data_IF_814679713539
#
_entry.id   IF_814679713539
#
_cell.length_a   1.000
_cell.length_b   1.000
_cell.length_c   1.000
_cell.angle_alpha   90.00
_cell.angle_beta   90.00
_cell.angle_gamma   90.00
#
_symmetry.space_group_name_H-M   'P 1'
#
loop_
_entity.id
_entity.type
_entity.pdbx_description
1 polymer ?
#
# COMPACT_ATOMS: atom_id res chain seq x y z
N UNK A 1 19.16 -2.90 24.56
CA UNK A 1 20.26 -3.67 23.72
C UNK A 1 20.71 -2.56 23.05
N UNK A 2 21.59 -1.99 22.91
CA UNK A 2 22.29 -0.89 22.09
C UNK A 2 22.38 -1.53 20.45
N UNK A 3 21.81 -1.02 19.61
CA UNK A 3 21.94 -1.40 17.99
C UNK A 3 23.18 -1.63 17.55
N UNK A 4 23.79 -3.05 16.51
CA UNK A 4 25.21 -2.70 16.05
C UNK A 4 25.28 -1.37 15.33
N UNK A 5 24.27 -0.34 15.13
CA UNK A 5 24.55 0.64 13.69
C UNK A 5 24.86 1.76 15.25
N UNK A 6 23.91 2.17 16.29
CA UNK A 6 24.90 3.28 17.41
C UNK A 6 26.01 3.04 17.90
N UNK A 7 26.50 1.69 17.98
CA UNK A 7 27.94 1.63 18.56
C UNK A 7 28.86 1.64 17.47
N UNK A 8 28.85 2.23 16.41
CA UNK A 8 29.24 2.12 15.11
C UNK A 8 29.26 4.06 15.09
N UNK A 9 28.50 4.20 14.79
CA UNK A 9 27.94 5.71 15.16
C UNK A 9 28.44 6.68 16.12
N UNK A 10 28.49 6.15 17.51
CA UNK A 10 29.28 6.55 18.94
C UNK A 10 30.83 6.94 18.17
N UNK A 11 31.60 6.47 17.47
CA UNK A 11 32.84 6.92 17.11
C UNK A 11 32.77 8.03 15.91
N UNK A 12 31.48 8.83 15.63
CA UNK A 12 31.64 9.86 14.86
C UNK A 12 31.85 11.19 15.09
N UNK A 13 32.28 12.21 14.65
CA UNK A 13 31.81 13.30 15.24
C UNK A 13 30.54 13.70 15.64
N UNK A 14 30.66 14.50 16.49
CA UNK A 14 29.35 15.63 16.78
C UNK A 14 28.02 16.19 14.81
N UNK A 15 29.33 16.50 14.42
CA UNK A 15 28.36 17.60 13.16
C UNK A 15 28.36 16.47 12.34
N UNK A 16 29.23 15.23 11.67
CA UNK A 16 28.56 14.22 11.37
C UNK A 16 27.64 13.56 12.05
N UNK A 17 27.14 13.35 12.79
CA UNK A 17 26.14 12.77 14.09
C UNK A 17 24.66 13.63 13.32
N UNK A 18 25.11 15.24 13.59
CA UNK A 18 23.77 16.08 13.41
C UNK A 18 23.55 16.16 11.82
N UNK A 19 24.57 15.80 10.87
CA UNK A 19 24.03 15.57 9.42
C UNK A 19 23.38 14.29 8.79
N UNK A 20 23.92 13.29 9.38
CA UNK A 20 23.04 12.41 9.75
C UNK A 20 22.04 12.29 9.74
N UNK A 21 21.83 12.88 11.05
CA UNK A 21 20.40 12.91 11.73
C UNK A 21 19.52 13.84 10.58
N UNK A 22 20.21 15.27 10.34
CA UNK A 22 18.93 15.89 9.01
C UNK A 22 18.89 14.90 8.03
N UNK A 23 19.63 14.07 7.33
CA UNK A 23 19.58 13.57 7.04
C UNK A 23 18.25 12.72 6.30
N UNK A 24 18.46 12.22 7.89
CA UNK A 24 17.38 10.80 7.91
C UNK A 24 16.19 11.53 8.12
N UNK A 25 15.96 12.62 8.66
CA UNK A 25 14.68 13.41 9.14
C UNK A 25 14.23 13.71 7.69
N UNK A 26 15.18 14.12 6.94
CA UNK A 26 14.82 14.74 5.94
C UNK A 26 14.01 13.26 4.56
N UNK A 27 14.81 12.20 5.06
CA UNK A 27 14.37 11.06 4.22
C UNK A 27 12.90 10.43 4.43
N UNK A 28 12.59 11.19 6.11
CA UNK A 28 11.30 10.28 6.60
C UNK A 28 10.45 10.94 5.93
N UNK A 29 10.59 12.31 6.16
CA UNK A 29 9.48 13.22 5.41
C UNK A 29 9.13 13.11 3.74
N UNK A 30 10.37 12.82 3.59
CA UNK A 30 9.72 12.39 1.97
C UNK A 30 9.39 10.86 1.95
N UNK A 31 9.46 10.39 2.75
CA UNK A 31 8.72 8.96 2.75
C UNK A 31 7.29 9.22 3.29
N UNK A 32 7.03 10.25 4.31
CA UNK A 32 5.52 10.40 4.50
C UNK A 32 4.97 11.01 3.23
N UNK A 33 5.59 11.90 2.49
CA UNK A 33 4.79 12.86 1.34
C UNK A 33 4.34 11.35 0.00
N UNK A 34 5.35 10.60 0.04
CA UNK A 34 5.46 9.19 -0.84
C UNK A 34 4.46 8.13 -0.48
N UNK A 35 3.98 7.55 0.77
CA UNK A 35 2.70 7.01 1.60
C UNK A 35 1.84 7.70 1.49
N UNK A 36 1.76 9.45 1.55
CA UNK A 36 0.10 9.74 1.58
C UNK A 36 -0.08 9.50 -0.05
N UNK A 37 0.78 10.39 -0.85
CA UNK A 37 0.36 9.80 -2.58
C UNK A 37 0.42 9.09 -2.96
N UNK A 38 0.50 7.59 -1.98
CA UNK A 38 0.24 6.23 -2.48
C UNK A 38 -1.11 5.90 -2.09
N UNK A 39 -1.58 6.29 -0.73
CA UNK A 39 -2.65 6.00 -0.47
C UNK A 39 -3.90 6.98 -0.75
N UNK A 40 -3.72 7.93 -1.59
CA UNK A 40 -4.88 8.80 -2.38
C UNK A 40 -4.90 8.03 -3.41
N UNK A 41 -4.09 7.40 -4.44
CA UNK A 41 -4.33 6.48 -5.03
C UNK A 41 -4.64 5.31 -4.90
N UNK A 42 -4.47 4.49 -4.35
CA UNK A 42 -5.05 3.48 -3.61
C UNK A 42 -6.55 3.83 -2.94
N UNK A 43 -6.68 4.78 -2.75
CA UNK A 43 -8.29 5.38 -2.22
C UNK A 43 -9.23 5.79 -3.44
N UNK A 44 -8.28 6.08 -4.48
CA UNK A 44 -8.80 6.74 -5.58
C UNK A 44 -9.58 4.98 -6.55
N UNK A 45 -8.08 4.45 -6.58
CA UNK A 45 -8.30 3.04 -6.98
C UNK A 45 -9.82 2.65 -6.59
N UNK A 46 -9.82 2.12 -5.16
CA UNK A 46 -10.89 1.01 -4.34
C UNK A 46 -12.22 2.18 -4.93
N UNK A 47 -12.19 3.67 -4.86
CA UNK A 47 -13.96 4.11 -5.24
C UNK A 47 -13.73 3.86 -6.29
N UNK A 48 -13.06 3.60 -7.58
CA UNK A 48 -13.26 3.33 -9.35
C UNK A 48 -13.83 2.24 -8.94
N UNK A 49 -12.75 1.09 -8.09
CA UNK A 49 -13.42 -0.31 -8.43
C UNK A 49 -14.87 -0.18 -7.93
N UNK A 50 -14.98 0.00 -6.64
CA UNK A 50 -16.71 -0.14 -6.08
C UNK A 50 -17.53 0.41 -7.06
N UNK A 51 -17.44 0.98 -7.53
CA UNK A 51 -18.51 1.81 -8.69
C UNK A 51 -18.28 0.70 -10.04
N UNK A 52 -17.39 0.34 -10.51
CA UNK A 52 -17.31 -0.85 -11.51
C UNK A 52 -17.86 -1.85 -11.37
N UNK A 53 -17.56 -2.43 -10.19
CA UNK A 53 -18.32 -3.83 -9.27
C UNK A 53 -20.05 -3.65 -9.36
N UNK A 54 -20.72 -2.54 -8.82
CA UNK A 54 -21.91 -1.87 -8.68
C UNK A 54 -22.27 -1.78 -10.04
N UNK A 55 -21.59 -1.57 -11.30
CA UNK A 55 -21.92 -1.79 -12.60
C UNK A 55 -22.21 -2.67 -13.13
N UNK A 56 -21.36 -3.81 -13.16
CA UNK A 56 -21.08 -5.07 -13.17
C UNK A 56 -22.13 -5.81 -12.67
N UNK A 57 -22.51 -6.03 -11.12
CA UNK A 57 -23.45 -6.46 -10.51
C UNK A 57 -25.04 -6.32 -11.23
N UNK A 58 -25.29 -4.86 -11.46
CA UNK A 58 -26.58 -4.52 -11.89
C UNK A 58 -27.13 -4.95 -13.22
N UNK A 59 -25.67 -4.74 -14.36
CA UNK A 59 -25.65 -5.66 -16.23
C UNK A 59 -26.16 -6.72 -15.47
N UNK A 60 -24.93 -7.50 -14.98
CA UNK A 60 -25.53 -8.96 -14.70
C UNK A 60 -26.45 -8.99 -14.31
N UNK A 61 -27.69 -8.42 -12.96
CA UNK A 61 -28.76 -8.51 -13.00
C UNK A 61 -30.16 -8.48 -13.62
N UNK A 62 -29.42 -7.15 -14.87
CA UNK A 62 -30.53 -7.22 -15.76
C UNK A 62 -30.08 -8.50 -16.72
N UNK A 63 -29.11 -8.70 -16.97
CA UNK A 63 -29.56 -10.11 -17.85
C UNK A 63 -30.35 -11.06 -17.55
N UNK A 64 -30.14 -11.54 -16.31
CA UNK A 64 -30.93 -12.15 -15.34
C UNK A 64 -32.25 -12.24 -15.31
N UNK A 65 -32.81 -10.79 -15.69
CA UNK A 65 -34.03 -10.31 -15.39
C UNK A 65 -34.63 -10.55 -16.79
N UNK A 66 -33.92 -10.61 -17.50
CA UNK A 66 -34.05 -10.79 -19.66
C UNK A 66 -35.41 -12.11 -19.97
N UNK A 67 -36.07 -11.34 -20.48
CA UNK A 67 -36.96 -12.58 -21.09
C UNK A 67 -35.85 -14.03 -21.66
N UNK A 68 -35.33 -13.86 -22.17
CA UNK A 68 -34.23 -14.44 -23.00
C UNK A 68 -33.15 -14.32 -22.35
N UNK A 69 -32.88 -15.15 -21.01
CA UNK A 69 -31.82 -15.45 -20.56
C UNK A 69 -30.37 -16.36 -21.37
N UNK A 70 -30.02 -15.07 -21.94
CA UNK A 70 -28.70 -16.34 -22.37
C UNK A 70 -27.50 -16.72 -21.13
N UNK A 71 -27.80 -17.96 -20.59
CA UNK A 71 -26.58 -18.51 -19.81
C UNK A 71 -25.22 -17.92 -19.47
N UNK A 72 -24.82 -17.91 -21.03
CA UNK A 72 -23.67 -18.31 -21.31
C UNK A 72 -22.84 -16.49 -20.78
N UNK A 73 -23.94 -15.32 -20.99
CA UNK A 73 -23.56 -14.10 -20.55
C UNK A 73 -24.39 -13.81 -19.05
N UNK A 74 -24.85 -14.49 -18.75
CA UNK A 74 -25.21 -14.66 -17.18
C UNK A 74 -24.03 -14.64 -16.42
N UNK A 75 -23.08 -16.02 -16.94
CA UNK A 75 -21.94 -16.85 -15.90
C UNK A 75 -21.18 -15.79 -16.50
N UNK A 76 -20.81 -15.38 -17.87
CA UNK A 76 -19.49 -14.15 -17.87
C UNK A 76 -19.87 -13.02 -16.62
N UNK A 77 -21.01 -12.87 -16.43
CA UNK A 77 -20.81 -11.62 -15.68
C UNK A 77 -20.86 -12.10 -14.65
N UNK A 78 -21.36 -13.20 -13.86
CA UNK A 78 -20.93 -13.23 -12.69
C UNK A 78 -19.59 -13.92 -12.68
N UNK A 79 -18.81 -14.09 -13.36
CA UNK A 79 -17.27 -14.66 -12.99
C UNK A 79 -16.63 -12.90 -13.08
N UNK A 80 -16.91 -11.96 -13.77
CA UNK A 80 -16.76 -10.50 -13.78
C UNK A 80 -16.80 -9.99 -12.35
N UNK A 81 -18.09 -10.53 -12.03
CA UNK A 81 -18.96 -10.01 -10.42
C UNK A 81 -17.52 -10.12 -9.55
N UNK A 82 -17.13 -11.25 -9.56
CA UNK A 82 -16.51 -12.08 -8.63
C UNK A 82 -15.20 -11.38 -8.98
N UNK A 83 -14.66 -11.22 -9.76
CA UNK A 83 -13.07 -11.17 -10.22
C UNK A 83 -12.90 -9.72 -9.74
N UNK A 84 -14.05 -8.88 -9.74
CA UNK A 84 -13.92 -7.65 -9.65
C UNK A 84 -14.15 -7.11 -8.12
N UNK A 85 -15.04 -7.77 -7.01
CA UNK A 85 -14.97 -7.60 -6.24
C UNK A 85 -13.70 -8.49 -5.46
N UNK A 86 -13.31 -9.35 -5.90
CA UNK A 86 -11.68 -9.40 -5.47
C UNK A 86 -10.80 -8.77 -5.52
N UNK A 87 -10.81 -8.20 -6.63
CA UNK A 87 -9.91 -6.58 -7.00
C UNK A 87 -9.80 -5.27 -6.04
N UNK A 88 -11.46 -5.31 -5.88
CA UNK A 88 -12.20 -4.33 -4.99
C UNK A 88 -11.42 -4.64 -3.81
N UNK A 89 -11.30 -5.55 -3.12
CA UNK A 89 -10.80 -6.74 -1.81
C UNK A 89 -9.49 -6.21 -1.71
N UNK A 90 -8.77 -6.40 -2.44
CA UNK A 90 -7.07 -6.11 -2.93
C UNK A 90 -6.98 -4.32 -2.60
N UNK A 91 -7.82 -3.66 -3.09
CA UNK A 91 -7.52 -2.13 -3.51
C UNK A 91 -7.72 -1.60 -1.64
N UNK A 92 -9.21 -2.00 -1.30
CA UNK A 92 -9.09 -1.99 -0.31
C UNK A 92 -8.23 -2.71 1.30
N UNK A 93 -7.23 -3.33 1.06
CA UNK A 93 -6.35 -3.91 1.67
C UNK A 93 -5.11 -2.55 1.68
N UNK A 94 -4.78 -2.25 0.52
CA UNK A 94 -4.05 -1.12 -0.20
C UNK A 94 -4.24 -0.25 0.50
N UNK A 95 -5.79 0.53 0.50
CA UNK A 95 -6.13 1.63 1.42
C UNK A 95 -6.34 1.80 2.82
N UNK A 96 -5.77 0.76 3.57
CA UNK A 96 -6.26 0.66 4.99
C UNK A 96 -4.75 1.47 5.21
N UNK A 97 -5.11 2.49 6.60
CA UNK A 97 -4.17 3.20 7.43
C UNK A 97 -2.89 2.12 7.31
N UNK A 98 -1.67 2.92 7.21
CA UNK A 98 -0.11 1.62 7.20
C UNK A 98 0.39 2.62 8.46
N UNK A 99 0.75 1.75 9.09
CA UNK A 99 1.16 2.08 10.83
C UNK A 99 2.49 2.83 9.95
N UNK A 100 2.81 4.60 10.10
CA UNK A 100 3.58 4.68 9.70
C UNK A 100 4.78 5.95 11.02
N UNK A 101 6.10 5.71 10.92
CA UNK A 101 6.69 5.80 11.98
C UNK A 101 6.99 7.65 11.75
N UNK A 102 6.49 8.25 12.59
CA UNK A 102 6.73 9.96 12.58
C UNK A 102 8.06 10.39 12.94
N UNK A 103 8.83 11.96 11.75
CA UNK A 103 9.70 12.47 12.69
C UNK A 103 9.66 12.85 13.98
N UNK A 104 10.58 12.80 14.65
CA UNK A 104 10.53 13.67 15.88
C UNK A 104 10.87 12.26 17.13
N UNK A 105 10.96 12.80 18.41
CA UNK A 105 10.98 11.75 19.43
C UNK A 105 10.33 12.42 21.05
N UNK A 106 9.49 12.05 21.55
CA UNK A 106 8.95 13.12 23.01
C UNK A 106 9.90 13.27 23.57
N UNK A 107 10.00 14.36 24.15
CA UNK A 107 10.71 15.16 24.83
C UNK A 107 10.99 14.56 26.55
N UNK A 108 10.07 13.09 26.68
CA UNK A 108 10.06 12.42 27.78
C UNK A 108 11.03 11.03 27.81
N UNK A 109 11.44 10.83 26.31
CA UNK A 109 12.51 9.99 25.65
C UNK A 109 13.72 10.53 26.19
N UNK A 110 13.72 11.92 26.13
CA UNK A 110 15.23 12.54 26.64
C UNK A 110 15.70 12.76 27.97
N UNK A 111 14.32 12.42 29.06
CA UNK A 111 14.41 12.75 30.15
C UNK A 111 16.00 11.81 31.31
N UNK A 112 15.77 10.44 30.78
CA UNK A 112 16.49 9.89 31.34
C UNK A 112 18.16 10.35 30.79
N UNK A 113 18.32 10.18 29.73
CA UNK A 113 19.58 10.91 29.11
C UNK A 113 19.86 11.98 29.76
N UNK A 114 19.04 13.12 30.06
CA UNK A 114 19.25 14.19 30.48
C UNK A 114 20.09 13.67 32.47
N UNK A 115 18.97 12.93 33.16
CA UNK A 115 19.11 12.61 34.14
C UNK A 115 20.84 12.17 34.52
N UNK A 116 20.84 10.96 33.41
CA UNK A 116 21.92 9.93 33.88
C UNK A 116 23.31 10.89 33.57
N UNK A 117 23.13 12.49 32.32
CA UNK A 117 24.01 12.82 31.73
C UNK A 117 24.90 12.52 30.67
N UNK A 118 24.03 11.77 30.23
CA UNK A 118 24.63 10.88 28.71
C UNK A 118 25.19 11.93 28.00
N UNK A 119 26.28 11.65 27.49
CA UNK A 119 27.46 12.68 26.65
C UNK A 119 26.04 12.69 25.05
N UNK A 120 26.22 13.68 24.26
CA UNK A 120 25.32 14.15 23.78
C UNK A 120 25.57 13.25 22.31
N UNK A 121 27.16 13.05 22.23
CA UNK A 121 27.43 11.81 20.88
C UNK A 121 26.63 10.95 20.96
N UNK A 122 26.75 10.10 22.13
CA UNK A 122 26.23 8.59 22.12
C UNK A 122 24.63 8.50 21.98
N UNK A 123 24.01 9.84 22.56
CA UNK A 123 22.27 9.86 22.29
C UNK A 123 22.06 10.29 21.12
N UNK A 124 23.05 11.12 20.10
CA UNK A 124 22.80 11.22 19.05
C UNK A 124 22.37 9.85 18.10
N UNK A 125 24.00 9.18 18.36
CA UNK A 125 24.35 7.98 17.38
C UNK A 125 23.23 6.93 17.88
N UNK A 126 22.14 6.94 18.93
CA UNK A 126 20.90 6.02 19.80
C UNK A 126 19.95 6.29 18.63
N UNK A 127 19.68 7.36 18.85
CA UNK A 127 19.05 8.50 17.95
C UNK A 127 18.90 8.46 16.33
N UNK A 128 19.95 8.30 15.58
CA UNK A 128 20.28 7.98 14.25
C UNK A 128 20.08 6.67 13.93
N UNK A 129 20.33 5.28 15.00
CA UNK A 129 19.98 4.26 15.02
C UNK A 129 18.27 4.28 14.47
N UNK A 130 17.79 4.99 15.41
CA UNK A 130 16.41 4.81 15.95
C UNK A 130 15.86 5.35 14.69
N UNK A 131 16.43 5.71 14.04
CA UNK A 131 16.29 6.66 12.35
C UNK A 131 16.03 5.71 11.80
N UNK A 132 17.08 5.30 11.36
CA UNK A 132 17.10 3.90 10.64
C UNK A 132 16.43 2.44 10.76
N UNK A 133 15.93 2.31 11.50
CA UNK A 133 14.68 1.08 12.14
C UNK A 133 13.64 1.87 11.54
N UNK A 134 13.40 3.22 11.90
CA UNK A 134 11.96 3.75 11.47
C UNK A 134 11.68 3.61 9.68
N UNK A 135 12.61 4.14 9.33
CA UNK A 135 13.13 4.16 7.67
C UNK A 135 13.28 2.54 6.96
N UNK A 136 13.32 1.66 7.75
CA UNK A 136 13.07 0.28 7.25
C UNK A 136 11.97 -0.05 7.70
N UNK A 137 11.05 0.37 8.90
CA UNK A 137 9.77 -0.40 9.25
C UNK A 137 8.87 0.25 8.23
N UNK A 138 8.99 1.73 8.25
CA UNK A 138 8.21 2.55 7.08
C UNK A 138 8.37 2.08 5.91
N UNK A 139 9.69 1.70 4.71
CA UNK A 139 9.62 0.89 3.77
C UNK A 139 9.50 -0.36 3.82
N UNK A 140 9.36 -0.97 4.79
CA UNK A 140 8.61 -2.65 4.26
C UNK A 140 7.38 -2.19 3.85
N UNK A 141 6.33 -1.15 5.26
CA UNK A 141 5.04 -0.69 5.21
C UNK A 141 4.30 -0.20 4.08
N UNK A 142 5.33 0.41 3.37
CA UNK A 142 4.97 0.84 2.40
C UNK A 142 5.10 0.11 1.03
N UNK A 143 5.83 -1.25 0.86
CA UNK A 143 5.84 -2.25 -0.36
C UNK A 143 5.13 -2.90 0.32
N UNK A 144 4.68 -3.82 1.37
CA UNK A 144 3.41 -4.16 1.29
C UNK A 144 2.52 -3.58 1.14
N UNK A 145 1.62 -2.39 0.70
CA UNK A 145 0.41 -1.85 0.91
C UNK A 145 0.97 -2.03 -1.04
N UNK A 146 1.97 -1.37 -1.33
CA UNK A 146 2.30 -1.23 -3.07
C UNK A 146 1.83 -2.75 -3.81
N UNK A 147 2.06 -4.04 -2.63
CA UNK A 147 2.32 -5.43 -3.52
C UNK A 147 0.62 -5.72 -3.78
N UNK A 148 -0.22 -5.15 -2.81
CA UNK A 148 -1.84 -5.35 -3.01
C UNK A 148 -2.73 -4.29 -3.52
N UNK A 149 -1.57 -3.19 -4.03
CA UNK A 149 -2.35 -2.82 -5.19
C UNK A 149 -1.71 -3.13 -6.49
N UNK A 150 -0.78 -3.72 -6.43
CA UNK A 150 -0.26 -4.31 -8.25
C UNK A 150 -1.25 -5.65 -8.13
N UNK A 151 -1.68 -6.20 -6.78
CA UNK A 151 -2.60 -7.47 -6.88
C UNK A 151 -4.37 -7.19 -7.72
N UNK A 152 -4.38 -6.15 -7.28
CA UNK A 152 -5.27 -5.42 -6.82
C UNK A 152 -6.10 -5.16 -8.73
N UNK A 153 -4.72 -4.41 -9.19
CA UNK A 153 -4.54 -4.05 -10.48
C UNK A 153 -4.85 -5.58 -11.63
N UNK A 154 -3.60 -6.92 -11.20
CA UNK A 154 -3.86 -7.08 -12.43
C UNK A 154 -4.89 -8.40 -12.08
N UNK A 155 -5.43 -8.52 -11.10
CA UNK A 155 -7.03 -9.38 -11.30
C UNK A 155 -7.89 -8.62 -11.65
N UNK A 156 -8.08 -6.99 -11.49
CA UNK A 156 -9.09 -6.37 -12.30
C UNK A 156 -8.85 -6.46 -13.88
N UNK A 157 -7.66 -6.32 -14.79
CA UNK A 157 -6.75 -5.99 -15.86
C UNK A 157 -7.46 -7.79 -16.18
N UNK A 158 -6.54 -8.77 -15.75
CA UNK A 158 -6.94 -10.55 -16.38
C UNK A 158 -8.60 -10.37 -16.18
N UNK A 159 -9.44 -10.09 -15.22
CA UNK A 159 -10.88 -10.25 -15.19
C UNK A 159 -11.31 -9.69 -16.43
N UNK A 160 -11.24 -8.58 -16.62
CA UNK A 160 -11.25 -7.72 -17.96
C UNK A 160 -11.06 -8.35 -18.99
N UNK A 161 -10.40 -8.66 -19.28
CA UNK A 161 -9.49 -9.63 -21.04
C UNK A 161 -10.12 -10.80 -20.93
N UNK A 162 -9.87 -11.51 -19.83
CA UNK A 162 -11.32 -13.07 -19.62
C UNK A 162 -12.80 -12.51 -20.41
N UNK A 163 -13.51 -11.70 -19.49
CA UNK A 163 -14.54 -11.58 -20.17
C UNK A 163 -14.82 -11.01 -21.37
N UNK A 164 -14.17 -10.00 -21.75
CA UNK A 164 -14.13 -9.68 -22.91
C UNK A 164 -13.48 -10.13 -23.99
N UNK A 165 -12.83 -11.41 -24.14
CA UNK A 165 -12.48 -12.12 -24.81
C UNK A 165 -13.42 -13.26 -24.83
N UNK A 166 -14.27 -13.57 -24.13
CA UNK A 166 -15.38 -14.63 -24.04
C UNK A 166 -16.78 -13.86 -24.73
N UNK A 167 -16.55 -13.02 -24.44
CA UNK A 167 -18.19 -12.07 -25.15
C UNK A 167 -17.76 -11.77 -26.60
N UNK A 168 -16.43 -11.67 -26.26
CA UNK A 168 -16.09 -11.54 -28.03
C UNK A 168 -16.01 -12.65 -28.68
N UNK A 169 -15.53 -14.16 -28.51
CA UNK A 169 -15.96 -15.11 -29.06
C UNK A 169 -17.32 -15.69 -29.28
N UNK A 170 -18.11 -15.17 -28.04
CA UNK A 170 -19.54 -15.76 -28.32
C UNK A 170 -20.32 -14.88 -29.50
N UNK A 171 -19.94 -13.36 -29.65
CA UNK A 171 -20.46 -12.35 -30.83
C UNK A 171 -19.71 -12.61 -31.78
N UNK A 172 -19.03 -13.27 -32.27
CA UNK A 172 -18.26 -13.63 -33.47
C UNK A 172 -19.19 -15.35 -33.77
N UNK A 173 -19.27 -15.72 -32.78
CA UNK A 173 -19.88 -16.80 -33.22
C UNK A 173 -18.79 -18.19 -33.53
N UNK A 174 -17.49 -17.64 -32.70
CA UNK A 174 -16.47 -18.97 -32.39
C UNK A 174 -16.88 -19.97 -31.66
N UNK A 175 -17.68 -20.04 -30.59
CA UNK A 175 -18.18 -21.30 -29.95
C UNK A 175 -19.87 -21.23 -30.78
N UNK A 176 -19.78 -22.62 -31.21
CA UNK A 176 -20.94 -22.74 -31.29
C UNK A 176 -21.98 -24.02 -30.35
N UNK A 177 -23.04 -23.37 -29.76
CA UNK A 177 -23.36 -23.51 -29.15
C UNK A 177 -23.94 -23.02 -27.36
#
# INVERSE_FOLDING_TARGET
>A
MASSLSSRLEKADNDTLKEILREAESRLDAQLTMALAADLRAMTLLGFMVAVVAVVVAGTLAIYKSEHVDIFFGAVGLFATFGMSVSSFYAFEAAKPIDFDAVGNYPSGWASDAESGKPLHIALAEVCAHYDEMLKSNKAAMKSSSEHLLWSSQVALGTMFVSAFLVACRILHLFPY
#
